data_IF_153476069704
#
_entry.id   IF_153476069704
#
_cell.length_a   1.000
_cell.length_b   1.000
_cell.length_c   1.000
_cell.angle_alpha   90.00
_cell.angle_beta   90.00
_cell.angle_gamma   90.00
#
_symmetry.space_group_name_H-M   'P 1'
#
loop_
_entity.id
_entity.type
_entity.pdbx_description
1 polymer ?
#
# COMPACT_ATOMS: atom_id res chain seq x y z
N UNK A 1 -13.12 4.87 0.67
CA UNK A 1 -14.41 6.18 0.62
C UNK A 1 -15.02 5.88 2.24
N UNK A 2 -14.98 4.45 2.63
CA UNK A 2 -15.65 4.80 3.80
C UNK A 2 -14.65 5.69 5.25
N UNK A 3 -13.46 5.56 5.14
CA UNK A 3 -13.10 6.92 5.96
C UNK A 3 -13.09 7.94 5.68
N UNK A 4 -13.89 8.59 4.59
CA UNK A 4 -14.15 9.64 4.15
C UNK A 4 -15.79 9.99 4.96
N UNK A 5 -16.27 9.17 4.98
CA UNK A 5 -17.25 9.10 6.26
C UNK A 5 -17.26 9.24 7.49
N UNK A 6 -16.37 9.31 8.04
CA UNK A 6 -15.68 9.19 9.68
C UNK A 6 -16.47 10.59 10.29
N UNK A 7 -15.97 11.82 9.36
CA UNK A 7 -16.13 13.28 9.97
C UNK A 7 -18.16 13.06 10.09
N UNK A 8 -19.05 12.66 9.72
CA UNK A 8 -20.33 12.65 9.42
C UNK A 8 -21.05 12.68 10.86
N UNK A 9 -20.53 11.90 11.71
CA UNK A 9 -21.08 11.75 12.91
C UNK A 9 -20.92 12.78 14.12
N UNK A 10 -19.38 13.66 13.71
CA UNK A 10 -19.04 14.05 14.52
C UNK A 10 -20.05 15.28 13.88
N UNK A 11 -20.16 16.03 13.03
CA UNK A 11 -20.61 16.93 12.04
C UNK A 11 -22.24 16.58 12.89
N UNK A 12 -22.91 15.33 12.52
CA UNK A 12 -24.43 15.26 13.02
C UNK A 12 -24.20 15.39 14.74
N UNK A 13 -23.69 15.06 15.21
CA UNK A 13 -23.44 14.92 16.99
C UNK A 13 -23.27 16.78 17.30
N UNK A 14 -22.20 17.62 16.57
CA UNK A 14 -22.34 19.30 16.65
C UNK A 14 -23.57 19.71 16.73
N UNK A 15 -24.46 19.46 15.62
CA UNK A 15 -25.70 20.03 15.53
C UNK A 15 -26.75 19.99 16.47
N UNK A 16 -26.61 18.52 16.63
CA UNK A 16 -27.45 18.15 17.59
C UNK A 16 -27.39 18.59 19.16
N UNK A 17 -26.18 18.55 19.05
CA UNK A 17 -25.98 19.21 20.96
C UNK A 17 -25.88 20.35 20.69
N UNK A 18 -25.74 21.60 19.59
CA UNK A 18 -25.75 23.26 19.13
C UNK A 18 -27.28 23.12 19.47
N UNK A 19 -27.90 22.29 18.73
CA UNK A 19 -29.65 22.51 19.27
C UNK A 19 -30.14 22.04 20.93
N UNK A 20 -29.72 21.52 20.86
CA UNK A 20 -30.22 20.79 22.63
C UNK A 20 -29.97 21.71 23.70
N UNK A 21 -28.47 22.61 23.41
CA UNK A 21 -27.89 23.14 24.39
C UNK A 21 -27.58 22.50 25.91
N UNK A 22 -27.42 20.83 25.95
CA UNK A 22 -27.22 20.44 26.86
C UNK A 22 -26.24 18.34 26.09
N UNK A 23 -25.45 18.18 26.82
CA UNK A 23 -25.12 16.73 26.53
C UNK A 23 -26.01 16.33 26.54
N UNK A 24 -26.36 15.17 25.01
CA UNK A 24 -27.35 13.82 25.10
C UNK A 24 -26.35 13.15 24.96
N UNK A 25 -26.38 11.44 26.14
CA UNK A 25 -25.75 10.41 26.24
C UNK A 25 -25.81 10.03 24.63
N UNK A 26 -26.81 9.46 24.54
CA UNK A 26 -27.05 8.71 23.21
C UNK A 26 -25.64 9.26 21.71
N UNK A 27 -26.15 10.95 21.54
CA UNK A 27 -25.03 11.13 20.83
C UNK A 27 -23.46 11.13 21.02
N UNK A 28 -23.25 11.35 22.00
CA UNK A 28 -21.80 11.22 22.43
C UNK A 28 -21.55 9.51 22.47
N UNK A 29 -22.27 8.47 23.35
CA UNK A 29 -21.98 7.73 23.13
C UNK A 29 -21.96 7.25 21.31
N UNK A 30 -22.60 7.54 20.24
CA UNK A 30 -22.68 7.53 18.88
C UNK A 30 -21.47 7.94 18.27
N UNK A 31 -20.94 8.80 18.75
CA UNK A 31 -19.67 9.80 18.39
C UNK A 31 -18.54 9.05 18.63
N UNK A 32 -18.46 8.48 19.22
CA UNK A 32 -17.13 7.62 20.30
C UNK A 32 -17.51 6.00 19.67
N UNK A 33 -18.57 5.32 19.99
CA UNK A 33 -18.72 4.08 19.25
C UNK A 33 -18.45 3.90 17.92
N UNK A 34 -19.25 4.62 17.10
CA UNK A 34 -19.47 4.00 15.52
C UNK A 34 -17.69 4.65 14.58
N UNK A 35 -17.24 5.76 15.14
CA UNK A 35 -16.25 6.00 14.13
C UNK A 35 -15.13 4.40 14.46
N UNK A 36 -14.97 4.33 16.22
CA UNK A 36 -13.81 3.22 16.36
C UNK A 36 -14.20 1.89 15.96
N UNK A 37 -16.07 1.09 16.13
CA UNK A 37 -16.50 0.59 15.58
C UNK A 37 -15.94 0.38 13.72
N UNK A 38 -16.11 1.27 12.90
CA UNK A 38 -16.03 1.51 11.79
C UNK A 38 -14.22 1.31 11.34
N UNK A 39 -13.65 1.61 12.25
CA UNK A 39 -11.99 1.73 11.81
C UNK A 39 -11.61 0.31 12.76
N UNK A 40 -12.40 -0.47 13.83
CA UNK A 40 -11.97 -1.54 13.74
C UNK A 40 -12.74 -2.81 12.46
N UNK A 41 -13.52 -2.34 11.39
CA UNK A 41 -14.45 -2.93 10.85
C UNK A 41 -13.14 -3.01 9.69
N UNK A 42 -12.74 -1.69 9.13
CA UNK A 42 -12.06 -1.58 8.16
C UNK A 42 -10.60 -2.04 8.31
N UNK A 43 -10.14 -2.32 9.78
CA UNK A 43 -8.74 -2.74 9.93
C UNK A 43 -8.65 -4.34 10.14
N UNK A 44 -9.78 -4.61 9.36
CA UNK A 44 -10.05 -6.46 9.81
C UNK A 44 -9.80 -6.59 8.76
N UNK A 45 -10.72 -6.24 7.19
CA UNK A 45 -10.53 -6.12 6.26
C UNK A 45 -9.20 -5.73 5.66
N UNK A 46 -8.96 -4.87 5.96
CA UNK A 46 -7.17 -4.64 5.41
C UNK A 46 -6.18 -5.28 5.96
N UNK A 47 -6.38 -6.19 6.58
CA UNK A 47 -5.55 -7.10 7.42
C UNK A 47 -5.56 -8.59 6.39
N UNK A 48 -6.46 -8.76 6.35
CA UNK A 48 -7.30 -9.64 5.26
C UNK A 48 -7.05 -9.85 3.85
N UNK A 49 -7.24 -8.65 3.37
CA UNK A 49 -6.74 -8.03 2.10
C UNK A 49 -5.26 -8.14 1.69
N UNK A 50 -4.55 -7.19 2.81
CA UNK A 50 -3.13 -7.39 2.72
C UNK A 50 -2.42 -8.75 2.09
N UNK A 51 -2.82 -9.75 3.42
CA UNK A 51 -2.50 -10.84 3.67
C UNK A 51 -2.81 -11.85 2.33
N UNK A 52 -4.10 -11.64 1.74
CA UNK A 52 -4.28 -12.07 0.51
C UNK A 52 -3.59 -11.81 -0.55
N UNK A 53 -3.32 -10.61 -1.15
CA UNK A 53 -2.60 -9.57 -1.73
C UNK A 53 -0.77 -10.08 -1.17
N UNK A 54 -0.57 -9.93 -0.34
CA UNK A 54 0.98 -10.65 -0.13
C UNK A 54 1.18 -11.74 -0.52
N UNK A 55 0.06 -13.33 0.08
CA UNK A 55 0.28 -14.22 -1.14
C UNK A 55 -0.02 -14.51 -2.36
N UNK A 56 -0.43 -13.76 -2.81
CA UNK A 56 -0.60 -14.34 -4.42
C UNK A 56 0.58 -13.39 -4.67
N UNK A 57 0.87 -12.17 -4.23
CA UNK A 57 2.75 -11.94 -4.84
C UNK A 57 3.81 -12.55 -4.98
N UNK A 58 3.20 -13.30 -3.26
CA UNK A 58 4.63 -14.12 -2.81
C UNK A 58 4.73 -15.69 -3.70
N UNK A 59 3.43 -16.11 -4.70
CA UNK A 59 3.86 -16.83 -5.26
C UNK A 59 4.45 -17.05 -6.42
N UNK A 60 4.94 -18.41 -7.09
CA UNK A 60 6.16 -18.43 -8.32
C UNK A 60 5.14 -18.06 -9.61
N UNK A 61 3.88 -18.54 -9.26
CA UNK A 61 3.28 -18.33 -10.71
C UNK A 61 2.32 -17.12 -10.90
N UNK A 62 3.09 -16.76 -12.24
CA UNK A 62 2.91 -15.34 -12.74
C UNK A 62 1.65 -14.88 -13.89
N UNK A 63 0.74 -16.40 -13.51
CA UNK A 63 -0.21 -16.39 -15.02
C UNK A 63 -1.53 -16.71 -14.33
N UNK A 64 -1.58 -16.95 -13.21
CA UNK A 64 -3.28 -17.16 -12.33
C UNK A 64 -3.89 -15.98 -11.88
N UNK A 65 -2.98 -14.65 -11.62
CA UNK A 65 -3.07 -13.53 -11.07
C UNK A 65 -2.64 -12.60 -12.25
N UNK A 66 -4.52 -12.00 -12.93
CA UNK A 66 -3.92 -10.88 -13.99
C UNK A 66 -3.68 -9.82 -14.04
N UNK A 67 -3.58 -9.32 -12.87
CA UNK A 67 -2.35 -7.87 -12.42
C UNK A 67 -1.11 -7.85 -12.53
N UNK A 68 -0.96 -9.35 -11.89
CA UNK A 68 0.59 -9.91 -11.63
C UNK A 68 1.45 -9.96 -13.36
N UNK A 69 0.41 -10.83 -13.62
CA UNK A 69 1.04 -11.29 -14.89
C UNK A 69 0.99 -9.97 -16.30
N UNK A 70 -0.02 -9.13 -15.97
CA UNK A 70 0.17 -7.96 -16.59
C UNK A 70 1.65 -6.59 -16.28
N UNK A 71 1.65 -6.88 -15.05
CA UNK A 71 3.28 -6.29 -14.71
C UNK A 71 4.44 -7.46 -15.21
N UNK A 72 4.53 -8.28 -15.43
CA UNK A 72 5.82 -9.47 -15.63
C UNK A 72 5.71 -9.31 -17.55
N UNK A 73 4.63 -8.92 -17.73
CA UNK A 73 4.66 -8.87 -19.48
C UNK A 73 5.30 -7.52 -19.94
N UNK A 74 4.68 -6.11 -18.95
CA UNK A 74 5.50 -5.30 -19.06
C UNK A 74 6.87 -4.99 -18.93
N UNK A 75 7.49 -5.77 -17.85
CA UNK A 75 8.82 -5.93 -17.31
C UNK A 75 9.62 -6.29 -18.30
N UNK A 76 8.80 -8.09 -18.90
CA UNK A 76 9.47 -8.95 -20.06
C UNK A 76 9.62 -7.73 -21.41
N UNK A 77 8.51 -6.71 -21.88
CA UNK A 77 8.83 -5.64 -22.65
C UNK A 77 9.93 -4.76 -22.61
N UNK A 78 10.14 -3.97 -21.40
CA UNK A 78 11.43 -3.10 -21.10
C UNK A 78 12.20 -4.38 -21.05
N UNK A 79 12.59 -5.48 -20.84
CA UNK A 79 13.83 -6.31 -20.76
C UNK A 79 14.28 -6.58 -22.46
N UNK A 80 13.24 -6.91 -23.07
CA UNK A 80 13.72 -7.04 -24.48
C UNK A 80 13.87 -5.82 -25.40
N UNK A 81 13.43 -4.50 -24.75
CA UNK A 81 14.04 -3.46 -25.52
C UNK A 81 15.42 -3.19 -25.27
N UNK A 82 15.63 -3.38 -23.74
CA UNK A 82 17.20 -3.27 -23.06
C UNK A 82 18.20 -4.14 -23.88
N UNK A 83 17.53 -5.54 -23.91
CA UNK A 83 18.66 -6.65 -24.17
C UNK A 83 18.94 -6.06 -26.22
N UNK A 84 17.70 -5.49 -27.09
CA UNK A 84 17.72 -5.33 -27.69
C UNK A 84 18.88 -4.40 -28.41
N UNK A 85 18.69 -3.05 -27.45
CA UNK A 85 19.76 -2.06 -27.57
C UNK A 85 20.99 -2.42 -26.95
N UNK A 86 21.43 -3.29 -26.13
CA UNK A 86 22.87 -3.45 -25.61
C UNK A 86 23.37 -4.49 -26.70
N UNK A 87 22.82 -5.10 -27.72
CA UNK A 87 23.39 -5.87 -28.47
C UNK A 87 23.95 -5.20 -29.82
N UNK A 88 23.46 -3.97 -29.88
CA UNK A 88 23.71 -3.05 -30.26
C UNK A 88 25.20 -2.14 -30.16
N UNK A 89 24.57 -1.59 -28.79
CA UNK A 89 26.04 -0.97 -28.63
C UNK A 89 27.00 -1.78 -28.57
N UNK A 90 27.10 -3.39 -28.09
CA UNK A 90 28.44 -4.43 -28.04
C UNK A 90 28.76 -3.97 -29.32
N UNK A 91 28.02 -4.05 -30.65
CA UNK A 91 28.72 -4.59 -31.61
C UNK A 91 29.09 -3.23 -32.11
N UNK A 92 28.60 -2.06 -31.96
CA UNK A 92 29.15 -0.58 -32.18
C UNK A 92 30.33 -0.31 -31.62
N UNK A 93 30.41 -0.49 -30.00
CA UNK A 93 31.46 0.55 -29.34
C UNK A 93 32.56 -1.05 -29.26
N UNK A 94 32.55 -2.38 -29.51
CA UNK A 94 33.65 -3.59 -29.79
C UNK A 94 33.38 -3.63 -28.09
N UNK A 95 32.58 -3.49 -27.27
CA UNK A 95 32.88 -4.05 -25.63
C UNK A 95 32.29 -5.10 -25.18
N UNK A 96 32.22 -5.72 -24.13
CA UNK A 96 31.59 -7.36 -24.11
C UNK A 96 30.23 -7.09 -23.51
N UNK A 97 29.39 -7.72 -23.20
CA UNK A 97 28.00 -7.63 -23.01
C UNK A 97 27.92 -7.48 -21.53
N UNK A 98 29.09 -8.44 -20.98
CA UNK A 98 29.02 -7.56 -19.20
C UNK A 98 29.27 -6.58 -19.10
N UNK A 99 30.42 -5.87 -19.47
CA UNK A 99 30.61 -4.43 -19.56
C UNK A 99 29.63 -3.73 -20.66
N UNK A 100 28.90 -3.72 -21.05
CA UNK A 100 27.78 -3.14 -21.74
C UNK A 100 26.58 -3.43 -20.30
N UNK A 101 26.73 -4.48 -19.74
CA UNK A 101 25.23 -4.79 -18.63
C UNK A 101 25.79 -3.51 -17.31
N UNK A 102 26.94 -3.87 -17.46
CA UNK A 102 27.17 -2.68 -15.83
C UNK A 102 27.53 -1.36 -16.39
N UNK A 103 27.89 -0.84 -17.41
CA UNK A 103 27.44 0.62 -17.82
C UNK A 103 26.22 1.23 -18.06
N UNK A 104 25.77 0.36 -18.53
CA UNK A 104 24.24 0.98 -19.28
C UNK A 104 22.62 0.64 -18.68
N UNK A 105 21.80 1.20 -18.75
CA UNK A 105 20.18 1.22 -18.58
C UNK A 105 19.36 0.94 -19.53
N UNK A 106 17.92 0.86 -19.30
CA UNK A 106 17.41 0.88 -20.76
C UNK A 106 16.80 2.27 -20.79
N UNK A 107 17.08 3.00 -19.99
CA UNK A 107 16.93 4.48 -20.49
C UNK A 107 17.72 5.03 -20.82
N UNK A 108 18.94 5.24 -21.13
CA UNK A 108 20.04 5.04 -22.13
C UNK A 108 19.79 4.71 -24.00
N UNK A 109 18.79 4.23 -24.12
CA UNK A 109 18.25 3.33 -25.18
C UNK A 109 17.27 4.21 -26.03
N UNK A 110 17.71 4.49 -27.38
CA UNK A 110 17.38 5.59 -27.65
C UNK A 110 15.83 5.33 -28.37
N UNK A 111 14.71 4.06 -28.34
CA UNK A 111 14.13 3.02 -28.16
C UNK A 111 12.89 3.79 -26.73
N UNK A 112 13.51 3.96 -25.72
CA UNK A 112 12.99 3.81 -24.82
C UNK A 112 11.85 5.26 -24.33
N UNK A 113 12.28 6.56 -24.82
CA UNK A 113 10.87 7.03 -24.96
C UNK A 113 9.65 6.47 -25.61
N UNK A 114 9.70 6.06 -27.17
CA UNK A 114 8.72 5.77 -27.93
C UNK A 114 7.75 4.77 -26.92
N UNK A 115 8.60 3.52 -26.65
CA UNK A 115 8.06 2.86 -25.72
C UNK A 115 7.43 2.85 -24.37
N UNK A 116 7.85 3.63 -23.92
CA UNK A 116 8.16 4.40 -22.39
C UNK A 116 6.06 4.93 -22.43
N UNK A 117 5.66 5.98 -23.58
CA UNK A 117 4.70 5.70 -23.65
C UNK A 117 3.63 4.89 -23.66
N UNK A 118 3.64 4.06 -24.10
CA UNK A 118 2.55 2.86 -24.43
C UNK A 118 3.31 1.81 -22.83
N UNK A 119 3.70 1.80 -22.04
CA UNK A 119 4.26 1.64 -20.75
C UNK A 119 4.33 1.89 -20.05
N UNK A 120 3.75 3.99 -19.66
CA UNK A 120 4.50 4.58 -18.50
C UNK A 120 4.44 4.24 -16.94
N UNK A 121 2.98 4.35 -17.12
CA UNK A 121 2.38 3.27 -15.35
C UNK A 121 3.10 2.34 -14.91
N UNK A 122 3.21 1.13 -15.62
CA UNK A 122 4.34 0.08 -14.86
C UNK A 122 5.12 0.16 -14.63
N UNK A 123 5.83 0.84 -15.69
CA UNK A 123 7.48 0.77 -15.92
C UNK A 123 8.00 2.02 -15.01
N UNK A 124 7.53 2.97 -14.29
CA UNK A 124 7.17 4.23 -13.19
C UNK A 124 7.51 3.26 -12.14
N UNK A 125 6.75 2.52 -12.16
CA UNK A 125 6.23 1.69 -10.87
C UNK A 125 7.73 0.91 -10.42
N UNK A 126 7.32 -0.34 -12.02
CA UNK A 126 8.85 -1.20 -11.53
C UNK A 126 9.99 -0.49 -11.62
N UNK A 127 10.42 0.75 -12.35
CA UNK A 127 11.67 1.86 -12.18
C UNK A 127 12.10 1.97 -10.82
N UNK A 128 10.40 2.29 -9.99
CA UNK A 128 10.37 2.55 -8.57
C UNK A 128 11.04 1.25 -7.45
N UNK A 129 10.61 0.58 -8.01
CA UNK A 129 10.56 -0.67 -7.28
C UNK A 129 12.09 -1.27 -7.47
N UNK A 130 12.69 -1.16 -8.30
CA UNK A 130 13.92 -1.43 -8.66
C UNK A 130 15.20 -0.35 -8.20
N UNK A 131 14.66 0.67 -8.27
CA UNK A 131 15.79 2.02 -7.63
C UNK A 131 15.83 1.85 -6.24
N UNK A 132 14.82 2.14 -5.31
CA UNK A 132 14.37 1.95 -4.02
C UNK A 132 14.25 0.98 -3.75
N UNK A 133 13.81 -0.35 -4.15
CA UNK A 133 13.75 -1.34 -2.96
C UNK A 133 14.64 -2.29 -3.58
N UNK A 134 15.72 -2.41 -4.27
CA UNK A 134 17.07 -2.90 -4.96
C UNK A 134 16.48 -4.44 -5.03
N UNK A 135 15.28 -4.56 -5.74
CA UNK A 135 14.65 -5.83 -6.50
C UNK A 135 14.89 -5.79 -8.15
N UNK A 136 15.31 -6.83 -8.66
CA UNK A 136 15.05 -7.12 -10.51
C UNK A 136 13.96 -8.01 -10.72
N UNK A 137 13.75 -8.06 -11.85
CA UNK A 137 12.60 -8.90 -12.28
C UNK A 137 11.24 -8.68 -11.67
N UNK A 138 10.06 -8.88 -11.99
CA UNK A 138 8.94 -9.02 -11.68
C UNK A 138 8.56 -10.01 -10.70
N UNK A 139 8.52 -11.70 -11.63
CA UNK A 139 8.06 -12.64 -10.68
C UNK A 139 9.42 -13.44 -10.28
N UNK A 140 9.90 -13.21 -11.38
CA UNK A 140 11.51 -13.92 -11.17
C UNK A 140 12.57 -12.85 -10.99
N UNK A 141 13.87 -13.23 -9.70
CA UNK A 141 14.89 -12.70 -9.94
C UNK A 141 15.77 -12.94 -11.23
N UNK A 142 16.11 -11.29 -11.50
CA UNK A 142 16.75 -11.22 -13.02
C UNK A 142 17.77 -10.09 -12.67
N UNK A 143 18.53 -10.10 -13.88
CA UNK A 143 19.19 -8.72 -13.81
C UNK A 143 18.45 -7.16 -14.00
N UNK A 144 18.93 -6.34 -12.90
CA UNK A 144 18.28 -4.84 -13.27
C UNK A 144 18.20 -4.52 -14.72
N UNK A 145 17.45 -3.91 -15.03
CA UNK A 145 17.41 -2.90 -16.00
C UNK A 145 17.41 -0.96 -15.70
N UNK A 146 16.43 -1.17 -15.05
CA UNK A 146 16.45 0.32 -14.79
C UNK A 146 17.55 0.85 -13.78
N UNK A 147 18.51 0.12 -13.27
CA UNK A 147 19.18 0.59 -12.15
C UNK A 147 20.28 -0.62 -12.10
N UNK A 148 21.63 0.34 -11.89
CA UNK A 148 23.24 -0.36 -11.69
C UNK A 148 23.57 -0.91 -10.30
N UNK A 149 22.18 -1.01 -9.72
CA UNK A 149 22.68 -1.62 -8.41
C UNK A 149 22.95 -3.32 -8.44
N UNK A 150 23.33 -4.26 -7.57
CA UNK A 150 22.87 -5.28 -7.52
C UNK A 150 22.07 -5.48 -6.65
N UNK A 151 21.49 -6.51 -6.96
CA UNK A 151 19.71 -6.30 -6.71
C UNK A 151 20.20 -8.21 -6.22
N UNK A 152 19.19 -9.01 -5.54
CA UNK A 152 19.27 -10.45 -5.47
C UNK A 152 18.07 -11.13 -5.08
N UNK A 153 16.58 -10.18 -4.96
CA UNK A 153 15.32 -10.50 -4.86
C UNK A 153 14.80 -10.04 -6.34
N UNK A 154 13.17 -10.65 -6.43
CA UNK A 154 12.46 -10.43 -7.39
C UNK A 154 11.46 -9.21 -7.01
N UNK A 155 10.97 -8.31 -7.77
CA UNK A 155 10.31 -7.02 -7.21
C UNK A 155 8.89 -8.03 -6.57
N UNK A 156 8.19 -8.99 -7.26
CA UNK A 156 7.13 -9.49 -6.27
C UNK A 156 7.12 -9.77 -5.01
N UNK A 157 8.40 -10.14 -4.93
CA UNK A 157 8.77 -11.04 -3.71
C UNK A 157 9.00 -9.57 -2.50
N UNK A 158 9.66 -8.88 -2.69
CA UNK A 158 9.56 -7.56 -2.51
C UNK A 158 8.64 -7.15 -2.05
N UNK A 159 7.52 -6.84 -2.95
CA UNK A 159 6.08 -5.71 -2.80
C UNK A 159 5.56 -6.32 -1.73
N UNK A 160 5.34 -8.24 -1.80
CA UNK A 160 4.91 -9.24 -0.67
C UNK A 160 5.28 -8.94 0.57
N UNK A 161 6.39 -8.58 0.99
CA UNK A 161 7.01 -8.34 2.07
C UNK A 161 6.35 -7.04 3.03
N UNK A 162 6.83 -6.24 1.55
CA UNK A 162 5.98 -4.60 2.02
C UNK A 162 4.43 -4.79 2.37
N UNK A 163 3.86 -5.66 2.37
CA UNK A 163 2.52 -5.94 2.53
C UNK A 163 2.23 -6.04 3.70
N UNK A 164 3.22 -7.52 4.34
CA UNK A 164 3.28 -8.00 5.26
C UNK A 164 4.04 -7.26 6.18
N UNK A 165 4.61 -6.60 6.07
CA UNK A 165 5.62 -5.91 7.06
C UNK A 165 4.96 -4.53 7.60
N UNK A 166 4.73 -3.64 6.42
CA UNK A 166 3.92 -2.35 6.54
C UNK A 166 2.68 -1.90 6.57
N UNK A 167 1.75 -2.94 5.53
CA UNK A 167 0.60 -2.80 5.56
C UNK A 167 -0.01 -3.38 7.00
N UNK A 168 0.16 -4.49 6.80
CA UNK A 168 -0.46 -5.82 7.71
C UNK A 168 -0.61 -5.00 9.32
N UNK A 169 1.10 -4.38 9.66
CA UNK A 169 1.07 -4.25 10.62
C UNK A 169 0.52 -3.14 11.25
N UNK A 170 0.44 -1.90 10.42
CA UNK A 170 -0.08 -0.21 10.25
C UNK A 170 -2.02 -0.64 10.42
N UNK A 171 -2.36 -1.72 9.75
CA UNK A 171 -3.71 -2.15 10.14
C UNK A 171 -3.91 -2.76 11.40
N UNK A 172 -2.99 -3.44 11.95
CA UNK A 172 -3.31 -4.46 13.06
C UNK A 172 -3.00 -3.29 14.26
N UNK A 173 -2.54 -1.62 14.36
CA UNK A 173 -2.10 -0.88 14.84
C UNK A 173 -3.27 -0.50 14.96
N UNK A 174 -3.84 -0.26 14.13
CA UNK A 174 -5.28 0.73 13.67
C UNK A 174 -6.16 -0.35 14.29
N UNK A 175 -5.89 -1.23 14.60
CA UNK A 175 -7.16 -2.43 15.09
C UNK A 175 -6.97 -1.90 16.88
N UNK A 176 -5.79 -2.61 17.40
CA UNK A 176 -5.12 -2.37 18.63
C UNK A 176 -5.63 -1.01 19.34
N UNK A 177 -5.78 0.29 18.37
CA UNK A 177 -6.10 1.69 19.11
C UNK A 177 -7.45 1.39 19.01
N UNK A 178 -8.46 1.45 18.18
CA UNK A 178 -9.52 1.00 18.50
C UNK A 178 -10.09 0.48 19.48
N UNK A 179 -9.65 -1.24 19.37
CA UNK A 179 -9.85 -1.31 20.78
C UNK A 179 -9.94 -0.59 22.07
N UNK A 180 -8.58 -0.02 22.32
CA UNK A 180 -8.11 0.58 23.45
C UNK A 180 -8.90 1.79 23.73
N UNK A 181 -9.44 2.49 22.39
CA UNK A 181 -10.61 3.43 22.49
C UNK A 181 -11.75 2.90 23.14
N UNK A 182 -12.04 1.65 22.51
CA UNK A 182 -13.47 1.30 22.71
C UNK A 182 -13.66 1.16 24.14
N UNK A 183 -12.47 0.37 24.38
CA UNK A 183 -12.89 0.14 26.25
C UNK A 183 -12.26 0.87 26.70
N UNK A 184 -11.53 1.82 26.55
CA UNK A 184 -11.38 2.98 27.41
C UNK A 184 -12.83 4.01 27.34
N UNK A 185 -13.21 4.73 26.23
CA UNK A 185 -14.60 4.97 26.27
C UNK A 185 -15.60 4.92 27.19
N UNK A 186 -15.96 3.54 26.80
CA UNK A 186 -16.82 2.61 27.73
C UNK A 186 -16.59 2.62 28.91
N UNK A 187 -15.15 2.56 29.83
CA UNK A 187 -15.05 2.20 31.21
C UNK A 187 -15.03 3.86 31.42
N UNK A 188 -15.08 4.94 31.17
CA UNK A 188 -15.00 6.26 31.44
C UNK A 188 -16.46 7.11 31.81
N UNK A 189 -17.17 5.95 30.19
CA UNK A 189 -18.66 6.38 30.34
C UNK A 189 -19.27 5.61 31.66
N UNK A 190 -18.73 4.46 32.08
CA UNK A 190 -19.20 3.87 33.57
C UNK A 190 -19.21 4.60 34.51
N UNK A 191 -17.38 5.32 34.45
CA UNK A 191 -17.24 5.81 35.56
C UNK A 191 -17.19 7.40 35.90
N UNK A 192 -17.76 8.08 35.00
CA UNK A 192 -18.34 9.91 35.14
C UNK A 192 -19.92 9.41 35.08
N UNK A 193 -20.41 8.64 34.91
CA UNK A 193 -21.91 8.54 34.87
C UNK A 193 -22.59 8.82 36.50
N UNK A 194 -22.02 8.22 37.48
CA UNK A 194 -22.48 8.79 38.88
C UNK A 194 -22.61 10.01 39.24
N UNK A 195 -21.18 10.87 39.10
CA UNK A 195 -20.70 12.07 39.05
C UNK A 195 -21.62 13.22 38.49
N UNK A 196 -22.04 12.57 37.04
CA UNK A 196 -23.08 13.48 36.20
C UNK A 196 -24.38 13.57 36.74
N UNK A 197 -24.75 12.40 36.78
CA UNK A 197 -25.97 12.03 37.82
C UNK A 197 -26.37 12.90 38.87
N UNK A 198 -25.38 13.54 39.80
CA UNK A 198 -25.15 13.98 41.15
C UNK A 198 -25.12 15.46 41.06
N UNK A 199 -24.97 15.93 39.94
CA UNK A 199 -24.89 17.15 39.17
C UNK A 199 -26.45 17.53 38.57
N UNK A 200 -27.69 16.22 38.51
CA UNK A 200 -28.87 17.14 38.06
C UNK A 200 -28.97 16.78 36.76
N UNK A 201 -27.87 16.44 35.98
CA UNK A 201 -28.18 16.05 34.63
C UNK A 201 -28.51 14.12 34.79
N UNK A 202 -29.25 14.38 33.31
CA UNK A 202 -30.44 12.86 33.20
C UNK A 202 -28.92 12.07 32.31
N UNK A 203 -28.19 11.24 32.87
CA UNK A 203 -26.72 10.65 32.30
C UNK A 203 -27.32 8.90 32.51
#
# INVERSE_FOLDING_TARGET
>A
EIALLLPIPFFLAFFIQAKLRRPHKATILLTLLVPAATLLALGDVLVNIASDRADQLRSRDCDTFAKKRELERSWQAAHRLYMGCLRETVKTHNITMDTALSMFRVQDCQEYPTAYTHHARDWEYLWFLEEEHQCAGWCQARRPVWTLKDVSDSCSTVVSQLFFTKVRRMAKQAIIFSIFVLVGTSLANLAIGPGIRSMGFDW
#
